data_IF_449048723379
#
_entry.id   IF_449048723379
#
_cell.length_a   1.000
_cell.length_b   1.000
_cell.length_c   1.000
_cell.angle_alpha   90.00
_cell.angle_beta   90.00
_cell.angle_gamma   90.00
#
_symmetry.space_group_name_H-M   'P 1'
#
loop_
_entity.id
_entity.type
_entity.pdbx_description
1 polymer ?
#
# COMPACT_ATOMS: atom_id res chain seq x y z
N UNK A 1 13.00 -2.71 -6.82
CA UNK A 1 11.80 -2.75 -8.13
C UNK A 1 11.42 -0.75 -8.12
N UNK A 2 11.45 -0.61 -9.03
CA UNK A 2 10.35 1.32 -8.73
C UNK A 2 9.57 1.03 -9.89
N UNK A 3 8.60 1.60 -9.35
CA UNK A 3 7.03 1.80 -10.34
C UNK A 3 6.47 3.33 -10.38
N UNK A 4 5.93 3.13 -11.90
CA UNK A 4 5.37 4.28 -11.62
C UNK A 4 3.63 4.72 -12.23
N UNK A 5 3.33 3.28 -11.50
CA UNK A 5 1.92 2.79 -11.52
C UNK A 5 0.72 4.10 -10.43
N UNK A 6 1.59 4.49 -9.58
CA UNK A 6 0.98 5.39 -8.87
C UNK A 6 1.26 7.09 -8.69
N UNK A 7 0.53 7.57 -8.23
CA UNK A 7 1.24 9.55 -8.03
C UNK A 7 0.22 10.20 -6.82
N UNK A 8 0.93 11.02 -6.32
CA UNK A 8 0.31 11.85 -5.48
C UNK A 8 -0.40 13.10 -5.68
N UNK A 9 0.13 13.28 -7.88
CA UNK A 9 -1.21 14.47 -8.34
C UNK A 9 -2.36 14.23 -8.45
N UNK A 10 -3.39 15.28 -8.69
CA UNK A 10 -5.01 14.16 -8.96
C UNK A 10 -5.15 13.36 -10.28
N UNK A 11 -5.84 12.85 -10.24
CA UNK A 11 -6.22 11.82 -11.31
C UNK A 11 -6.29 10.60 -11.35
N UNK A 12 -6.50 9.40 -12.15
CA UNK A 12 -7.43 7.99 -11.79
C UNK A 12 -6.60 7.09 -10.69
N UNK A 13 -5.19 7.84 -11.30
CA UNK A 13 -3.98 6.60 -10.61
C UNK A 13 -3.49 7.49 -8.88
N UNK A 14 -4.39 8.29 -8.34
CA UNK A 14 -3.95 9.32 -7.30
C UNK A 14 -4.89 8.33 -5.82
N UNK A 15 -3.19 8.22 -5.00
CA UNK A 15 -3.34 7.63 -3.74
C UNK A 15 -4.27 8.84 -2.72
N UNK A 16 -4.13 10.01 -3.24
CA UNK A 16 -5.01 11.02 -2.20
C UNK A 16 -6.98 11.16 -2.63
N UNK A 17 -7.09 9.99 -2.69
CA UNK A 17 -8.70 9.50 -2.95
C UNK A 17 -9.82 10.05 -1.84
N UNK A 18 -11.10 10.03 -1.96
CA UNK A 18 -11.74 10.64 -1.22
C UNK A 18 -12.16 9.65 -0.04
N UNK A 19 -11.96 8.04 -0.30
CA UNK A 19 -11.71 7.24 0.81
C UNK A 19 -10.47 6.88 2.27
N UNK A 20 -9.83 7.78 1.80
CA UNK A 20 -8.28 7.89 2.26
C UNK A 20 -7.45 6.68 1.81
N UNK A 21 -5.90 6.73 1.98
CA UNK A 21 -5.22 5.88 1.72
C UNK A 21 -4.07 5.36 2.92
N UNK A 22 -3.68 4.04 2.96
CA UNK A 22 -3.04 3.89 4.05
C UNK A 22 -1.70 3.19 3.46
N UNK A 23 -0.34 3.18 4.01
CA UNK A 23 0.60 2.56 3.52
C UNK A 23 0.80 1.22 4.91
N UNK A 24 0.82 0.16 4.73
CA UNK A 24 0.73 -0.53 6.15
C UNK A 24 2.28 -1.58 5.86
N UNK A 25 2.80 -2.15 6.78
CA UNK A 25 4.22 -2.79 6.70
C UNK A 25 3.55 -4.13 7.62
N UNK A 26 3.70 -5.62 7.34
CA UNK A 26 3.52 -6.90 7.71
C UNK A 26 5.34 -7.29 8.49
N UNK A 27 4.64 -7.96 9.52
CA UNK A 27 6.01 -8.89 10.09
C UNK A 27 6.68 -9.73 9.12
N UNK A 28 6.46 -10.59 8.10
CA UNK A 28 7.17 -11.45 7.73
C UNK A 28 7.44 -10.75 5.75
N UNK A 29 8.11 -10.89 5.21
CA UNK A 29 8.14 -10.60 3.77
C UNK A 29 7.18 -11.11 3.32
N UNK A 30 6.56 -10.30 2.03
CA UNK A 30 5.59 -11.11 0.82
C UNK A 30 6.41 -12.12 0.20
N UNK A 31 5.41 -13.38 -0.08
CA UNK A 31 5.62 -13.91 -0.98
C UNK A 31 4.81 -13.65 -2.02
N UNK A 32 4.31 -13.36 -2.77
CA UNK A 32 4.24 -12.34 -4.47
C UNK A 32 2.89 -13.56 -4.61
N UNK A 33 2.68 -14.82 -3.81
CA UNK A 33 1.75 -15.48 -4.50
C UNK A 33 0.22 -15.78 -3.46
N UNK A 34 0.93 -15.87 -1.96
CA UNK A 34 -0.66 -16.02 -1.69
C UNK A 34 -1.38 -14.80 -1.16
N UNK A 35 -2.90 -14.74 -2.10
CA UNK A 35 -3.73 -14.66 -1.36
C UNK A 35 -4.34 -13.99 -0.21
N UNK A 36 -4.63 -13.61 0.31
CA UNK A 36 -4.98 -11.85 -0.05
C UNK A 36 -3.60 -11.01 0.34
N UNK A 37 -2.70 -11.39 1.26
CA UNK A 37 -1.39 -10.70 2.16
C UNK A 37 -0.15 -11.51 1.71
N UNK A 38 0.24 -12.47 0.84
CA UNK A 38 1.33 -12.52 0.47
C UNK A 38 1.87 -13.79 1.99
N UNK A 39 1.30 -13.98 2.93
CA UNK A 39 1.39 -15.02 4.05
C UNK A 39 2.46 -14.11 4.84
N UNK A 40 2.18 -12.55 4.63
CA UNK A 40 3.62 -11.40 5.76
C UNK A 40 3.18 -11.36 7.04
N UNK A 41 2.20 -12.06 7.50
CA UNK A 41 1.86 -12.20 9.13
C UNK A 41 1.23 -10.57 9.78
N UNK A 42 1.31 -10.16 10.51
CA UNK A 42 0.66 -9.43 11.29
C UNK A 42 1.27 -8.00 10.54
N UNK A 43 -0.09 -6.97 10.62
CA UNK A 43 0.18 -5.74 10.57
C UNK A 43 1.30 -5.09 11.71
N UNK A 44 2.40 -4.62 11.49
CA UNK A 44 2.90 -3.84 12.64
C UNK A 44 3.39 -2.34 12.46
N UNK A 45 3.02 -2.20 11.41
CA UNK A 45 3.11 -0.61 11.16
C UNK A 45 2.05 -0.12 10.11
N UNK A 46 1.35 1.01 10.76
CA UNK A 46 0.29 1.51 9.78
C UNK A 46 0.38 3.62 9.52
N UNK A 47 0.65 3.92 8.04
CA UNK A 47 0.87 5.15 8.11
C UNK A 47 -0.39 5.74 7.02
N UNK A 48 -1.32 6.82 7.43
CA UNK A 48 -1.99 7.28 6.19
C UNK A 48 -1.77 8.36 5.48
N UNK A 49 -1.71 8.50 4.67
CA UNK A 49 -1.35 8.54 3.19
C UNK A 49 -1.78 9.91 2.98
N UNK A 50 -1.33 11.11 3.60
CA UNK A 50 -2.08 12.68 3.40
C UNK A 50 -1.08 14.18 2.75
N UNK A 51 -1.73 15.25 2.22
CA UNK A 51 -0.90 15.74 1.86
C UNK A 51 -0.57 16.74 3.12
#
# INVERSE_FOLDING_TARGET
MTTRAFTLSPGATSLLGDKGTALVVHANPDDDKTDPTGNSGARIACGVITK
#
